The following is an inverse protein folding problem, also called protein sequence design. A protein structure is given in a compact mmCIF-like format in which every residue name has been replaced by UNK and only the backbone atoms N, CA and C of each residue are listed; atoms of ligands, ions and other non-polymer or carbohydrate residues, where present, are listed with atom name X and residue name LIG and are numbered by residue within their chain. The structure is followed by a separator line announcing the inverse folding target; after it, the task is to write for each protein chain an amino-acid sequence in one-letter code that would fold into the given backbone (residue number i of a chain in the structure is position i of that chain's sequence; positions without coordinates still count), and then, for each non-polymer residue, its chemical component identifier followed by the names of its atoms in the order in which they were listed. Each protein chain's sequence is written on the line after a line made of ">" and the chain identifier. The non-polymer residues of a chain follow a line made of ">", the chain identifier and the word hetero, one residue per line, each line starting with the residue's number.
data_IF_142697904705
#
_entry.id   IF_142697904705
#
_cell.length_a   1.000
_cell.length_b   1.000
_cell.length_c   1.000
_cell.angle_alpha   90.00
_cell.angle_beta   90.00
_cell.angle_gamma   90.00
#
_symmetry.space_group_name_H-M   'P 1'
#
loop_
_entity.id
_entity.type
_entity.pdbx_description
1 polymer ?
#
# COMPACT_ATOMS: atom_id res chain seq x y z
N UNK A 1 -8.65 21.39 15.52
CA UNK A 1 -8.08 21.11 14.51
C UNK A 1 -7.79 19.84 14.23
N UNK A 2 -7.74 18.99 13.12
CA UNK A 2 -7.49 17.03 13.30
C UNK A 2 -6.19 17.36 13.08
N UNK A 3 -5.18 15.91 13.67
CA UNK A 3 -3.82 15.93 13.23
C UNK A 3 -3.96 14.95 12.27
N UNK A 4 -2.39 14.57 11.43
CA UNK A 4 -2.76 13.82 11.05
C UNK A 4 -3.04 11.83 11.64
N UNK A 5 -2.72 12.15 12.87
CA UNK A 5 -2.90 10.82 13.76
C UNK A 5 -4.45 10.55 14.11
N UNK A 6 -4.79 11.21 14.00
CA UNK A 6 -6.83 11.34 14.45
C UNK A 6 -7.03 10.37 13.04
N UNK A 7 -6.60 10.36 11.45
CA UNK A 7 -6.83 9.55 10.65
C UNK A 7 -6.72 8.30 11.07
N UNK A 8 -5.57 8.08 12.20
CA UNK A 8 -5.58 6.21 12.43
C UNK A 8 -7.21 6.15 13.44
N UNK A 9 -7.38 6.75 14.20
CA UNK A 9 -8.45 6.37 15.30
C UNK A 9 -9.44 5.12 14.72
N UNK A 10 -9.85 3.79 14.92
CA UNK A 10 -10.65 2.61 14.77
C UNK A 10 -10.27 2.64 13.57
N UNK A 11 -9.48 2.82 12.72
CA UNK A 11 -9.74 2.53 11.07
C UNK A 11 -8.58 1.17 11.34
N UNK A 12 -9.02 0.27 10.33
CA UNK A 12 -8.81 -1.04 9.80
C UNK A 12 -7.60 -0.90 9.02
N UNK A 13 -6.97 -0.18 8.69
CA UNK A 13 -5.46 0.36 7.61
C UNK A 13 -5.52 1.71 7.63
N UNK A 14 -4.03 1.82 7.39
CA UNK A 14 -3.65 3.02 7.19
C UNK A 14 -3.74 3.41 5.60
N UNK A 15 -3.53 4.03 4.27
CA UNK A 15 -3.19 4.70 3.04
C UNK A 15 -2.54 5.60 2.96
N UNK A 16 -1.08 5.55 2.43
CA UNK A 16 -0.44 6.78 2.27
C UNK A 16 -0.63 7.22 0.68
N UNK A 17 -1.42 7.92 0.31
CA UNK A 17 -1.71 8.94 -0.53
C UNK A 17 -0.92 9.71 -1.26
N UNK A 18 0.35 10.29 -0.51
CA UNK A 18 0.83 11.29 -0.94
C UNK A 18 2.48 11.60 -0.20
N UNK A 19 3.51 11.68 -0.73
CA UNK A 19 5.06 11.72 0.02
C UNK A 19 5.46 12.78 0.99
N UNK A 20 4.28 13.31 1.72
CA UNK A 20 4.72 14.73 2.22
C UNK A 20 5.97 14.47 3.50
N UNK A 21 6.63 15.39 4.04
CA UNK A 21 7.65 15.12 4.41
C UNK A 21 7.35 14.43 5.88
N UNK A 22 6.38 15.25 6.17
CA UNK A 22 5.68 14.53 7.88
C UNK A 22 5.47 13.20 8.01
N UNK A 23 5.38 12.70 6.66
CA UNK A 23 5.11 11.24 6.32
C UNK A 23 6.29 9.85 6.73
N UNK A 24 7.04 10.61 6.05
CA UNK A 24 8.46 9.42 5.76
C UNK A 24 8.84 9.05 7.17
N UNK A 25 8.95 9.65 8.15
CA UNK A 25 8.89 9.17 9.52
C UNK A 25 8.62 9.24 10.37
N UNK A 26 7.25 8.14 10.18
CA UNK A 26 5.87 8.34 11.18
C UNK A 26 6.51 7.36 12.64
N UNK A 27 5.75 7.64 14.02
CA UNK A 27 6.02 6.50 15.19
C UNK A 27 5.21 5.55 14.73
N UNK A 28 5.67 4.39 14.11
CA UNK A 28 4.95 2.76 13.78
C UNK A 28 4.59 2.59 14.91
N UNK A 29 5.19 2.71 16.18
CA UNK A 29 3.97 2.03 17.37
C UNK A 29 2.88 3.00 17.91
N UNK A 30 2.81 3.66 17.46
CA UNK A 30 1.20 4.68 17.84
C UNK A 30 0.48 4.52 16.82
N UNK A 31 1.03 4.07 15.41
CA UNK A 31 0.13 3.64 14.58
C UNK A 31 -0.54 2.08 14.74
N UNK A 32 0.38 1.14 15.34
CA UNK A 32 0.15 -0.13 15.49
C UNK A 32 -1.20 -0.16 16.73
N UNK A 33 -0.91 0.73 17.79
CA UNK A 33 -1.61 0.63 18.66
C UNK A 33 -3.09 1.07 18.61
N UNK A 34 -3.09 1.96 17.44
CA UNK A 34 -4.61 2.65 16.95
C UNK A 34 -5.13 2.46 15.77
N UNK A 35 -4.60 1.22 15.22
CA UNK A 35 -5.44 0.22 14.13
C UNK A 35 -5.92 -0.47 15.11
N UNK A 36 -7.22 -1.18 14.16
CA UNK A 36 -7.57 -2.35 14.40
C UNK A 36 -6.88 -3.45 13.91
N UNK A 37 -6.17 -3.05 12.73
CA UNK A 37 -5.10 -3.91 12.43
C UNK A 37 -4.04 -3.63 11.96
N UNK A 38 -2.54 -4.31 11.89
CA UNK A 38 -1.33 -3.22 11.55
C UNK A 38 -1.91 -3.47 10.21
N UNK A 39 -1.97 -2.79 9.34
CA UNK A 39 -2.11 -3.10 7.64
C UNK A 39 -1.87 -1.45 7.00
N UNK A 40 -0.97 -1.29 6.23
CA UNK A 40 -0.78 -0.49 5.86
C UNK A 40 -0.35 -0.54 3.63
N UNK A 41 -1.16 0.41 3.43
CA UNK A 41 -1.19 0.38 2.20
C UNK A 41 -0.22 1.52 1.41
N UNK A 42 0.42 1.65 0.46
CA UNK A 42 1.55 2.79 0.53
C UNK A 42 1.48 3.21 -1.27
N UNK A 43 0.91 4.04 -1.94
CA UNK A 43 1.22 4.56 -2.82
C UNK A 43 2.51 5.31 -3.21
N UNK A 44 3.16 5.61 -2.26
CA UNK A 44 4.33 6.26 -2.37
C UNK A 44 5.77 5.63 -2.46
N UNK A 45 5.51 4.40 -1.63
CA UNK A 45 6.74 3.52 -1.30
C UNK A 45 7.59 4.43 -0.36
N UNK A 46 6.97 4.55 0.38
CA UNK A 46 7.95 5.44 1.79
C UNK A 46 8.76 4.94 2.63
N UNK A 47 8.36 3.88 3.22
CA UNK A 47 8.73 2.49 4.09
C UNK A 47 9.42 1.57 3.83
N UNK A 48 10.10 0.90 4.72
CA UNK A 48 11.29 -0.12 3.92
C UNK A 48 10.13 -1.38 4.89
N UNK A 49 10.31 -2.16 3.76
CA UNK A 49 9.23 -3.82 3.58
C UNK A 49 9.67 -4.91 4.88
N UNK A 50 11.10 -5.14 4.95
CA UNK A 50 11.87 -5.89 5.88
C UNK A 50 11.44 -4.90 7.66
N UNK A 51 11.71 -3.88 7.62
CA UNK A 51 11.63 -2.92 9.01
C UNK A 51 10.17 -3.22 9.31
N UNK A 52 9.37 -3.14 8.35
CA UNK A 52 7.42 -3.05 8.77
C UNK A 52 7.41 -4.63 8.91
N UNK A 53 7.58 -5.68 7.86
CA UNK A 53 7.02 -7.13 8.43
C UNK A 53 8.22 -7.10 9.74
N UNK A 54 9.18 -6.92 9.90
CA UNK A 54 9.46 -7.37 11.64
C UNK A 54 9.01 -6.82 12.77
N UNK A 55 8.08 -5.89 12.21
CA UNK A 55 7.16 -5.38 13.13
C UNK A 55 5.89 -5.70 13.45
N UNK A 56 5.76 -6.96 12.53
CA UNK A 56 4.02 -7.18 12.45
C UNK A 56 3.00 -6.69 11.68
N UNK A 57 3.60 -5.86 10.64
CA UNK A 57 3.07 -4.92 9.96
C UNK A 57 2.82 -5.98 8.65
N UNK A 58 1.27 -5.77 8.32
CA UNK A 58 1.11 -6.20 6.68
C UNK A 58 1.32 -4.73 6.36
N UNK A 59 2.23 -4.81 4.95
CA UNK A 59 2.74 -3.78 4.21
C UNK A 59 2.44 -3.79 2.56
N UNK A 60 1.75 -3.08 2.51
CA UNK A 60 1.52 -3.14 0.76
C UNK A 60 2.17 -1.65 -0.03
N UNK A 61 3.48 -2.33 -0.36
CA UNK A 61 3.94 -0.96 -1.14
C UNK A 61 3.53 -1.26 -2.50
N UNK A 62 3.87 -0.35 -3.91
CA UNK A 62 3.60 -0.72 -4.93
C UNK A 62 4.79 -1.17 -5.78
N UNK A 63 4.70 -2.09 -6.52
CA UNK A 63 5.40 -2.71 -6.85
C UNK A 63 6.26 -3.76 -6.36
N UNK A 64 6.40 -4.06 -5.18
CA UNK A 64 7.69 -4.51 -4.58
C UNK A 64 6.99 -5.22 -3.07
N UNK A 65 7.55 -5.88 -1.98
CA UNK A 65 7.13 -6.82 -1.16
C UNK A 65 5.72 -7.84 -1.35
N UNK A 66 5.11 -7.96 0.13
CA UNK A 66 3.44 -8.13 0.08
C UNK A 66 2.64 -8.31 -1.14
N UNK A 67 2.74 -6.93 -1.90
CA UNK A 67 1.95 -6.61 -3.27
C UNK A 67 1.88 -7.42 -4.57
N UNK A 68 3.25 -7.89 -4.42
CA UNK A 68 3.90 -8.69 -5.35
C UNK A 68 3.15 -10.20 -5.21
N UNK A 69 3.33 -10.51 -3.67
CA UNK A 69 3.15 -11.62 -3.43
C UNK A 69 1.37 -12.25 -2.88
N UNK A 70 0.35 -11.33 -3.07
CA UNK A 70 -0.97 -11.39 -3.22
C UNK A 70 -1.62 -12.28 -3.85
N UNK A 71 -2.64 -13.50 -3.51
CA UNK A 71 -2.95 -14.57 -3.77
C UNK A 71 -4.15 -14.12 -5.45
N UNK A 72 -3.71 -13.31 -6.14
CA UNK A 72 -4.40 -12.46 -7.10
C UNK A 72 -3.98 -13.16 -8.54
N UNK A 73 -4.48 -14.01 -9.32
CA UNK A 73 -4.28 -14.62 -10.11
C UNK A 73 -3.72 -13.18 -11.28
N UNK A 74 -2.51 -13.02 -11.82
CA UNK A 74 -1.93 -11.90 -12.40
C UNK A 74 -2.54 -12.37 -13.99
N UNK A 75 -3.52 -11.69 -14.34
CA UNK A 75 -4.40 -11.49 -15.45
C UNK A 75 -3.65 -10.41 -16.14
N UNK A 76 -2.78 -11.49 -17.67
CA UNK A 76 -1.92 -11.33 -18.47
C UNK A 76 -2.73 -10.41 -19.22
N UNK A 77 -2.17 -8.82 -19.29
CA UNK A 77 -2.49 -7.98 -20.24
C UNK A 77 -2.21 -8.23 -21.75
N UNK A 78 -3.08 -8.27 -22.40
CA UNK A 78 -3.25 -8.01 -23.74
C UNK A 78 -3.19 -7.33 -24.24
N UNK A 79 -1.64 -7.40 -25.01
CA UNK A 79 -1.41 -5.85 -26.26
C UNK A 79 -2.45 -5.38 -26.99
N UNK A 80 -2.04 -4.50 -26.80
CA UNK A 80 -3.21 -3.09 -27.42
C UNK A 80 -3.09 -3.80 -29.00
N UNK A 81 -2.30 -4.29 -30.01
CA UNK A 81 -1.63 -4.58 -30.87
C UNK A 81 -2.69 -6.05 -31.50
N UNK A 82 -2.80 -6.76 -30.28
CA UNK A 82 -3.72 -7.94 -30.53
C UNK A 82 -5.13 -8.05 -30.41
N UNK A 83 -5.65 -6.91 -30.21
CA UNK A 83 -6.96 -6.08 -29.84
C UNK A 83 -7.71 -5.54 -31.24
N UNK A 84 -6.57 -5.35 -32.56
CA UNK A 84 -7.31 -4.43 -33.33
C UNK A 84 -7.02 -5.31 -34.47
N UNK A 85 -6.56 -6.49 -34.32
CA UNK A 85 -6.30 -7.81 -35.79
C UNK A 85 -7.75 -8.47 -36.16
N UNK A 86 -8.65 -8.47 -35.21
CA UNK A 86 -10.27 -8.49 -35.49
C UNK A 86 -11.22 -7.67 -36.01
N UNK A 87 -10.73 -6.62 -36.33
CA UNK A 87 -11.45 -5.53 -37.22
C UNK A 87 -11.13 -5.02 -38.54
N UNK A 88 -10.36 -6.30 -38.94
CA UNK A 88 -10.45 -5.40 -40.49
C UNK A 88 -11.21 -6.26 -41.63
N UNK A 89 -12.47 -6.09 -41.71
CA UNK A 89 -13.08 -6.48 -42.45
C UNK A 89 -13.00 -5.62 -43.90
#
# INVERSE_FOLDING_TARGET
>A
MGTPESALNEADALIVCTEWQQFKAPDFELIQQRLNAPIIFDGRNLYDTERLAKRGFHYFPIGRGESCDLPIPQKRWTPYDQLTSSQAI
#
